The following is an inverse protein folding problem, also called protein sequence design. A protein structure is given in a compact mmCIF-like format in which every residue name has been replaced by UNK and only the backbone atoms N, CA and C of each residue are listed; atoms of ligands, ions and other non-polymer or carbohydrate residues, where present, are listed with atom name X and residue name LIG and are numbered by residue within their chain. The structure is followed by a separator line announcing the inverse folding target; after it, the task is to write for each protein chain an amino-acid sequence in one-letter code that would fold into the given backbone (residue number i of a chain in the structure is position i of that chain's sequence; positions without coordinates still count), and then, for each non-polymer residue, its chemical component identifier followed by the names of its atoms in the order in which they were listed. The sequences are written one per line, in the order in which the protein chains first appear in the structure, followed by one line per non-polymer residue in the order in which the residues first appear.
data_IF_150037695655
#
_entry.id   IF_150037695655
#
_cell.length_a   1.000
_cell.length_b   1.000
_cell.length_c   1.000
_cell.angle_alpha   90.00
_cell.angle_beta   90.00
_cell.angle_gamma   90.00
#
_symmetry.space_group_name_H-M   'P 1'
#
loop_
_entity.id
_entity.type
_entity.pdbx_description
1 polymer ?
#
# COMPACT_ATOMS: atom_id res chain seq x y z
N UNK A 1 13.25 41.48 12.23
CA UNK A 1 12.41 40.41 12.02
C UNK A 1 12.44 40.26 10.73
N UNK A 2 13.29 39.56 10.16
CA UNK A 2 12.84 39.21 8.16
C UNK A 2 12.01 38.08 8.63
N UNK A 3 10.78 37.77 8.07
CA UNK A 3 10.54 36.77 7.42
C UNK A 3 11.02 36.03 6.73
N UNK A 4 10.69 34.63 7.21
CA UNK A 4 11.86 33.60 5.74
C UNK A 4 10.40 33.04 5.51
N UNK A 5 10.62 32.93 3.84
CA UNK A 5 9.28 33.12 3.04
C UNK A 5 8.75 31.26 3.59
N UNK A 6 7.87 30.95 4.02
CA UNK A 6 7.20 29.50 4.16
C UNK A 6 7.01 29.21 2.69
N UNK A 7 7.54 28.49 2.20
CA UNK A 7 6.86 27.87 1.09
C UNK A 7 5.39 27.21 1.06
N UNK A 8 4.63 28.40 0.74
CA UNK A 8 3.47 27.68 0.61
C UNK A 8 3.08 27.22 -0.71
N UNK A 9 3.63 25.92 -0.84
CA UNK A 9 3.90 25.32 -1.83
C UNK A 9 1.79 24.44 -1.90
N UNK A 10 1.42 25.24 -2.51
CA UNK A 10 0.41 25.05 -3.10
C UNK A 10 0.74 23.41 -4.53
N UNK A 11 0.66 22.45 -4.43
CA UNK A 11 0.91 21.43 -5.56
C UNK A 11 -0.07 21.62 -6.65
N UNK A 12 -0.02 21.49 -7.88
CA UNK A 12 -0.87 21.44 -9.15
C UNK A 12 -1.83 20.39 -9.07
N UNK A 13 -2.28 20.13 -9.78
CA UNK A 13 -3.34 19.34 -10.81
C UNK A 13 -2.63 18.16 -10.95
N UNK A 14 -1.47 18.38 -12.21
CA UNK A 14 -0.89 17.28 -12.73
C UNK A 14 -0.12 16.29 -11.07
N UNK A 15 0.41 16.85 -10.00
CA UNK A 15 0.43 16.09 -8.98
C UNK A 15 -0.50 15.37 -8.36
N UNK A 16 -1.53 15.67 -8.10
CA UNK A 16 -2.32 15.05 -7.63
C UNK A 16 -3.07 14.15 -8.76
N UNK A 17 -2.81 14.06 -9.83
CA UNK A 17 -3.20 13.29 -10.74
C UNK A 17 -2.31 11.76 -10.45
N UNK A 18 -1.15 12.43 -10.77
CA UNK A 18 -0.29 11.22 -10.64
C UNK A 18 -0.15 10.24 -9.36
N UNK A 19 -0.10 11.31 -8.04
CA UNK A 19 -0.23 11.05 -6.89
C UNK A 19 -1.63 10.06 -6.75
N UNK A 20 -2.79 10.30 -7.44
CA UNK A 20 -3.97 9.40 -7.34
C UNK A 20 -3.49 8.31 -7.75
N UNK A 21 -2.92 8.56 -9.27
CA UNK A 21 -3.07 7.33 -10.26
C UNK A 21 -1.84 6.26 -9.60
N UNK A 22 -0.92 6.65 -8.52
CA UNK A 22 0.25 5.82 -8.04
C UNK A 22 -0.84 5.05 -6.95
N UNK A 23 -1.54 5.82 -5.92
CA UNK A 23 -2.55 5.37 -4.78
C UNK A 23 -3.83 3.93 -5.62
N UNK A 24 -4.07 4.43 -6.73
CA UNK A 24 -5.19 3.65 -7.49
C UNK A 24 -4.73 2.50 -7.88
N UNK A 25 -3.22 2.71 -8.59
CA UNK A 25 -2.66 1.67 -8.58
C UNK A 25 -2.09 0.48 -7.68
N UNK A 26 -1.86 1.19 -6.75
CA UNK A 26 -1.16 0.28 -5.54
C UNK A 26 -2.39 -0.78 -4.47
N UNK A 27 -3.46 0.04 -4.60
CA UNK A 27 -5.20 -0.16 -4.37
C UNK A 27 -5.62 -1.19 -5.51
N UNK A 28 -5.69 -1.24 -6.62
CA UNK A 28 -5.90 -2.38 -7.25
C UNK A 28 -5.20 -3.53 -7.43
N UNK A 29 -3.81 -3.47 -6.99
CA UNK A 29 -3.31 -4.57 -7.12
C UNK A 29 -3.29 -5.57 -5.96
N UNK A 30 -3.39 -4.53 -5.10
CA UNK A 30 -3.71 -5.36 -3.46
C UNK A 30 -5.09 -5.86 -3.32
N UNK A 31 -5.79 -5.09 -3.48
CA UNK A 31 -7.80 -5.22 -3.32
C UNK A 31 -7.87 -6.87 -4.42
N UNK A 32 -7.78 -6.03 -5.71
CA UNK A 32 -7.95 -7.36 -6.80
C UNK A 32 -7.95 -8.73 -5.89
N UNK A 33 -6.82 -8.73 -5.92
CA UNK A 33 -6.07 -10.70 -5.38
C UNK A 33 -6.54 -10.85 -4.30
N UNK A 34 -6.58 -9.78 -3.14
CA UNK A 34 -7.57 -10.39 -1.48
C UNK A 34 -8.84 -10.62 -2.10
N UNK A 35 -9.75 -10.12 -2.70
CA UNK A 35 -11.22 -10.00 -2.85
C UNK A 35 -11.32 -11.31 -3.63
N UNK A 36 -10.86 -11.44 -4.79
CA UNK A 36 -11.55 -11.99 -5.92
C UNK A 36 -10.40 -13.45 -6.46
N UNK A 37 -8.95 -13.22 -6.62
CA UNK A 37 -7.60 -14.11 -7.07
C UNK A 37 -7.76 -14.97 -6.06
N UNK A 38 -7.31 -15.05 -4.93
CA UNK A 38 -6.48 -15.85 -4.07
C UNK A 38 -7.64 -16.55 -3.73
N UNK A 39 -8.95 -15.89 -3.13
CA UNK A 39 -9.67 -16.96 -3.05
C UNK A 39 -10.16 -18.04 -3.69
N UNK A 40 -10.43 -17.60 -5.24
CA UNK A 40 -10.38 -18.54 -6.86
C UNK A 40 -9.39 -19.53 -6.84
N UNK A 41 -8.11 -19.12 -6.29
CA UNK A 41 -7.14 -19.82 -6.51
C UNK A 41 -6.57 -20.85 -5.86
N UNK A 42 -7.34 -20.70 -4.34
CA UNK A 42 -6.86 -21.76 -3.17
C UNK A 42 -8.48 -22.36 -2.62
N UNK A 43 -9.55 -22.10 -3.37
CA UNK A 43 -11.08 -22.88 -3.39
C UNK A 43 -10.73 -24.01 -4.95
N UNK A 44 -9.78 -24.78 -4.70
CA UNK A 44 -9.82 -25.88 -5.46
C UNK A 44 -10.32 -27.03 -5.21
N UNK A 45 -11.40 -27.83 -6.16
CA UNK A 45 -12.36 -29.02 -5.97
C UNK A 45 -11.16 -30.28 -5.43
N UNK A 46 -9.32 -30.35 -5.50
CA UNK A 46 -8.86 -31.61 -5.38
C UNK A 46 -8.27 -31.35 -3.33
N UNK A 47 -8.73 -30.47 -3.23
CA UNK A 47 -8.29 -29.87 -1.60
C UNK A 47 -9.32 -30.92 -0.73
N UNK A 48 -8.40 -31.71 -0.19
CA UNK A 48 -9.43 -32.63 0.97
C UNK A 48 -9.90 -31.85 1.92
N UNK A 49 -10.03 -31.00 2.54
CA UNK A 49 -10.97 -30.26 3.70
C UNK A 49 -11.95 -29.12 2.52
N UNK A 50 -12.00 -29.07 1.36
CA UNK A 50 -13.36 -28.59 0.71
C UNK A 50 -12.86 -27.04 0.82
N UNK A 51 -14.07 -26.58 1.13
CA UNK A 51 -14.57 -24.86 0.76
C UNK A 51 -13.62 -24.36 2.03
N UNK A 52 -13.74 -24.69 3.38
CA UNK A 52 -13.33 -24.68 4.49
C UNK A 52 -11.74 -24.58 4.57
N UNK A 53 -11.26 -26.20 3.61
CA UNK A 53 -9.76 -25.58 3.90
C UNK A 53 -9.18 -24.29 2.92
N UNK A 54 -9.88 -24.06 1.69
CA UNK A 54 -9.62 -22.95 1.02
C UNK A 54 -10.22 -21.21 1.55
N UNK A 55 -10.61 -21.20 2.73
CA UNK A 55 -10.89 -19.96 3.52
C UNK A 55 -9.92 -19.86 4.39
N UNK A 56 -9.48 -21.24 5.07
CA UNK A 56 -8.46 -21.20 6.21
C UNK A 56 -7.30 -20.83 5.86
N UNK A 57 -6.68 -21.65 4.70
CA UNK A 57 -5.37 -20.93 3.80
C UNK A 57 -5.18 -19.82 3.52
N UNK A 58 -6.51 -19.27 3.10
CA UNK A 58 -6.52 -17.76 2.29
C UNK A 58 -6.53 -16.65 3.92
N UNK A 59 -6.97 -17.02 5.03
CA UNK A 59 -6.91 -16.17 6.17
C UNK A 59 -5.74 -16.90 6.54
N UNK A 60 -5.08 -17.51 6.53
CA UNK A 60 -3.85 -17.63 7.15
C UNK A 60 -2.36 -17.07 6.20
N UNK A 61 -2.44 -17.35 4.88
CA UNK A 61 -1.57 -16.09 4.20
C UNK A 61 -2.04 -14.22 4.14
N UNK A 62 -3.35 -14.22 4.21
CA UNK A 62 -3.87 -12.61 4.66
C UNK A 62 -3.20 -12.40 5.75
N UNK A 63 -3.18 -12.74 7.31
CA UNK A 63 -2.94 -12.87 8.07
C UNK A 63 -1.21 -12.29 8.35
N UNK A 64 -0.46 -13.04 7.36
CA UNK A 64 1.03 -13.70 7.41
C UNK A 64 1.55 -12.08 7.06
N UNK A 65 1.08 -11.33 5.49
CA UNK A 65 1.11 -10.57 4.98
C UNK A 65 0.82 -9.39 5.86
N UNK A 66 -0.28 -9.66 6.52
CA UNK A 66 -0.61 -8.03 7.55
C UNK A 66 0.18 -8.55 8.38
N UNK A 67 0.45 -8.80 8.98
CA UNK A 67 1.55 -8.79 10.12
C UNK A 67 3.08 -8.31 9.88
N UNK A 68 3.57 -8.71 8.70
CA UNK A 68 4.73 -8.51 7.48
C UNK A 68 4.61 -6.84 7.48
N UNK A 69 3.73 -6.46 7.09
CA UNK A 69 3.62 -5.36 6.68
C UNK A 69 3.12 -4.39 7.26
N UNK A 70 2.50 -4.21 8.98
CA UNK A 70 2.99 -3.94 10.03
C UNK A 70 4.01 -3.62 10.56
N UNK A 71 5.25 -4.47 10.28
CA UNK A 71 6.84 -4.17 11.24
C UNK A 71 7.46 -3.29 9.40
N UNK A 72 6.98 -3.72 8.02
CA UNK A 72 8.19 -3.43 7.12
C UNK A 72 7.19 -1.68 6.85
N UNK A 73 6.11 -1.62 7.09
CA UNK A 73 5.88 -0.08 6.97
C UNK A 73 6.85 1.24 7.67
N UNK A 74 7.11 1.07 8.93
CA UNK A 74 7.63 2.07 9.92
C UNK A 74 9.37 1.79 9.41
N UNK A 75 9.49 0.36 9.11
CA UNK A 75 10.61 0.36 8.93
C UNK A 75 11.13 0.88 7.38
N UNK A 76 10.55 0.74 6.81
CA UNK A 76 10.73 1.27 4.89
C UNK A 76 10.45 2.74 5.20
N UNK A 77 9.38 3.28 6.27
CA UNK A 77 9.76 4.52 6.64
C UNK A 77 10.85 5.59 7.05
N UNK A 78 11.42 4.41 8.38
CA UNK A 78 12.33 5.13 8.47
C UNK A 78 14.12 5.14 7.87
N UNK A 79 13.72 4.24 7.21
CA UNK A 79 15.24 3.96 5.88
C UNK A 79 15.18 4.84 4.97
N UNK A 80 13.94 5.01 4.45
CA UNK A 80 13.38 5.89 3.32
C UNK A 80 13.61 7.32 3.83
N UNK A 81 13.72 8.24 5.04
CA UNK A 81 14.24 9.27 5.96
C UNK A 81 15.81 9.58 6.08
N UNK A 82 16.52 8.21 5.96
CA UNK A 82 17.68 8.55 6.06
C UNK A 82 18.58 8.30 4.70
N UNK A 83 17.85 7.76 3.62
CA UNK A 83 18.19 7.96 2.07
C UNK A 83 18.86 8.97 1.84
N UNK A 84 19.90 9.62 0.63
CA UNK A 84 20.15 10.13 0.23
C UNK A 84 20.66 9.65 -0.98
N UNK A 85 19.71 9.83 -2.15
CA UNK A 85 20.07 9.50 -3.30
C UNK A 85 19.89 10.59 -4.55
N UNK A 86 21.00 10.45 -5.22
CA UNK A 86 20.73 11.65 -6.02
C UNK A 86 19.43 11.46 -6.96
N UNK A 87 18.59 10.74 -7.03
CA UNK A 87 17.06 10.19 -7.21
C UNK A 87 16.03 10.72 -6.38
N UNK A 88 16.33 11.40 -5.11
CA UNK A 88 15.72 11.64 -4.56
C UNK A 88 15.28 11.20 -3.21
N UNK A 89 14.78 11.28 -2.13
CA UNK A 89 14.70 10.29 -0.69
C UNK A 89 13.85 9.48 -0.93
N UNK A 90 12.72 9.67 -1.45
CA UNK A 90 11.44 8.65 -1.34
C UNK A 90 11.75 8.01 -2.79
N UNK A 91 11.39 8.41 -3.80
CA UNK A 91 11.57 7.52 -5.35
C UNK A 91 11.97 6.43 -5.04
N UNK A 92 13.40 5.95 -4.85
CA UNK A 92 13.78 4.73 -4.90
C UNK A 92 13.39 3.63 -3.76
N UNK A 93 12.66 4.05 -3.19
CA UNK A 93 11.65 3.32 -1.80
C UNK A 93 9.91 3.27 -2.89
N UNK A 94 9.81 4.26 -3.29
CA UNK A 94 8.31 3.80 -4.34
C UNK A 94 8.86 2.88 -5.90
N UNK A 95 9.89 3.30 -5.87
CA UNK A 95 10.40 1.61 -6.96
C UNK A 95 10.22 0.74 -6.93
N UNK A 96 11.30 0.79 -5.51
CA UNK A 96 11.51 -1.09 -4.91
C UNK A 96 10.11 -1.28 -4.56
N UNK A 97 8.70 -0.85 -4.20
CA UNK A 97 8.09 -0.90 -3.43
C UNK A 97 7.16 -1.50 -4.70
N UNK A 98 7.45 -0.73 -5.81
CA UNK A 98 6.24 -1.17 -6.84
C UNK A 98 7.12 -2.12 -7.95
N UNK A 99 8.23 -2.44 -7.86
CA UNK A 99 8.97 -3.94 -8.91
C UNK A 99 8.61 -5.00 -7.68
N UNK A 100 8.63 -4.94 -6.36
CA UNK A 100 8.61 -5.86 -5.51
C UNK A 100 7.08 -6.33 -5.67
N UNK A 101 5.78 -5.15 -5.52
CA UNK A 101 4.86 -5.74 -5.87
C UNK A 101 4.87 -6.63 -7.43
N UNK A 102 5.16 -5.97 -8.65
CA UNK A 102 5.23 -6.55 -9.90
C UNK A 102 5.07 -7.73 -9.39
N UNK A 103 6.94 -8.01 -9.36
CA UNK A 103 7.47 -9.49 -9.43
C UNK A 103 7.05 -10.54 -8.23
N UNK A 104 6.06 -10.02 -7.50
CA UNK A 104 4.89 -10.96 -6.27
C UNK A 104 4.03 -11.18 -7.25
N UNK A 105 3.04 -10.45 -7.72
CA UNK A 105 2.15 -11.24 -8.25
C UNK A 105 2.39 -11.54 -10.12
N UNK A 106 3.81 -11.61 -10.88
CA UNK A 106 3.92 -12.49 -11.51
C UNK A 106 4.77 -14.03 -10.95
N UNK A 107 5.03 -14.04 -10.00
CA UNK A 107 5.23 -15.18 -9.36
C UNK A 107 4.22 -15.68 -8.59
N UNK A 108 3.33 -15.01 -7.96
CA UNK A 108 1.93 -15.93 -7.75
C UNK A 108 0.95 -16.55 -9.21
N UNK A 109 1.40 -15.95 -9.92
CA UNK A 109 0.93 -15.93 -11.33
C UNK A 109 1.07 -17.35 -11.93
N UNK A 110 2.25 -18.17 -11.62
CA UNK A 110 2.81 -19.34 -11.62
C UNK A 110 2.74 -19.93 -10.49
N UNK A 111 2.68 -19.49 -9.59
CA UNK A 111 2.37 -20.65 -8.00
C UNK A 111 1.36 -21.78 -7.74
N UNK A 112 2.12 -22.87 -8.06
CA UNK A 112 1.01 -23.90 -7.68
C UNK A 112 1.24 -24.69 -6.07
N UNK A 113 1.35 -24.11 -5.52
CA UNK A 113 1.57 -24.94 -4.69
C UNK A 113 1.20 -23.75 -2.93
N UNK A 114 0.56 -24.07 -2.09
CA UNK A 114 -0.34 -22.92 -1.29
C UNK A 114 0.79 -22.01 -0.39
N UNK A 115 2.48 -22.85 -0.37
CA UNK A 115 3.35 -22.33 -0.15
C UNK A 115 3.95 -21.27 -0.67
N UNK A 116 4.38 -21.55 -2.13
CA UNK A 116 4.70 -20.44 -2.62
C UNK A 116 4.21 -19.21 -2.80
N UNK A 117 2.86 -19.66 -2.93
CA UNK A 117 1.48 -18.37 -3.16
C UNK A 117 1.74 -17.24 -1.60
N UNK A 118 1.72 -17.85 -0.92
CA UNK A 118 2.14 -17.91 0.48
C UNK A 118 3.29 -16.44 0.81
N UNK A 119 4.30 -17.02 0.12
CA UNK A 119 5.83 -16.31 0.25
C UNK A 119 5.71 -15.38 -0.61
N UNK A 120 5.30 -15.09 -1.76
CA UNK A 120 4.55 -14.32 -3.04
C UNK A 120 3.98 -13.01 -2.53
N UNK A 121 2.79 -13.71 -1.58
CA UNK A 121 1.94 -12.23 -0.86
C UNK A 121 2.34 -11.80 0.25
N UNK A 122 3.57 -12.19 0.61
CA UNK A 122 4.40 -11.79 1.83
C UNK A 122 4.71 -10.43 0.96
N UNK A 123 5.76 -11.01 0.05
CA UNK A 123 6.67 -10.17 -0.96
C UNK A 123 5.74 -8.79 -1.41
N UNK A 124 4.50 -9.31 -1.90
CA UNK A 124 3.38 -8.31 -2.44
C UNK A 124 3.35 -7.17 -1.30
N UNK A 125 3.01 -8.12 0.23
CA UNK A 125 2.39 -7.02 1.07
C UNK A 125 3.51 -6.01 1.80
N UNK A 126 4.70 -6.62 1.71
CA UNK A 126 6.08 -5.70 2.00
C UNK A 126 6.16 -4.62 0.67
N UNK A 127 6.10 -5.18 -0.53
CA UNK A 127 6.20 -3.97 -1.77
C UNK A 127 4.85 -2.69 -1.49
N UNK A 128 3.41 -2.99 -1.15
CA UNK A 128 2.42 -2.25 -0.84
C UNK A 128 3.05 -1.60 0.48
N UNK A 129 3.39 -2.24 1.70
CA UNK A 129 3.93 -1.39 2.57
C UNK A 129 5.08 -0.50 2.35
N UNK A 130 5.91 -0.61 1.97
CA UNK A 130 7.18 -0.06 1.57
C UNK A 130 6.80 1.61 0.21
N UNK A 131 5.99 1.17 -0.82
CA UNK A 131 5.42 1.93 -1.85
C UNK A 131 4.44 2.92 -0.78
N UNK A 132 3.63 2.42 0.19
CA UNK A 132 2.67 3.37 0.67
C UNK A 132 3.20 4.41 1.69
N UNK A 133 4.43 3.85 2.36
CA UNK A 133 5.37 4.52 2.84
C UNK A 133 5.85 5.82 2.82
N UNK A 134 6.51 5.76 1.62
CA UNK A 134 6.92 6.25 0.43
C UNK A 134 6.11 6.97 0.27
N UNK A 135 4.93 7.53 -0.60
CA UNK A 135 4.10 8.44 -1.08
C UNK A 135 3.53 8.76 -0.05
N UNK A 136 2.47 8.36 1.54
CA UNK A 136 2.30 8.99 2.46
C UNK A 136 3.44 10.08 3.08
N UNK A 137 4.78 9.42 2.93
CA UNK A 137 5.85 10.83 3.22
C UNK A 137 5.66 11.94 2.20
N UNK A 138 5.47 11.70 1.18
CA UNK A 138 5.56 12.75 0.28
C UNK A 138 4.27 13.70 0.64
N UNK A 139 3.01 13.35 1.24
CA UNK A 139 1.96 14.13 2.28
C UNK A 139 2.61 15.09 2.87
N UNK A 140 3.60 14.89 3.90
CA UNK A 140 4.24 15.13 5.19
C UNK A 140 5.11 16.03 4.38
N UNK A 141 5.59 15.37 3.42
CA UNK A 141 6.75 16.40 3.02
C UNK A 141 6.79 17.86 2.28
N UNK A 142 5.46 17.46 0.97
CA UNK A 142 4.83 18.83 0.01
C UNK A 142 3.82 19.04 0.69
N UNK A 143 3.07 19.10 1.14
CA UNK A 143 1.98 19.44 1.84
C UNK A 143 1.87 19.94 3.23
N UNK A 144 1.35 21.70 2.90
CA UNK A 144 1.00 22.04 4.14
C UNK A 144 -0.48 22.13 4.08
N UNK A 145 -1.18 23.03 3.29
CA UNK A 145 -2.20 23.20 3.60
C UNK A 145 -3.39 22.08 3.01
N UNK A 146 -2.94 21.14 1.68
CA UNK A 146 -3.49 20.35 0.96
C UNK A 146 -3.52 18.49 1.24
N UNK A 147 -3.35 18.93 3.09
CA UNK A 147 -3.29 17.48 3.22
C UNK A 147 -4.87 16.26 2.91
N UNK A 148 -5.92 17.52 3.69
CA UNK A 148 -7.42 16.90 3.60
C UNK A 148 -7.03 16.25 1.67
N UNK A 149 -6.90 17.00 0.96
CA UNK A 149 -7.23 16.68 -0.61
C UNK A 149 -6.78 15.55 -0.88
N UNK A 150 -5.51 15.64 -0.38
CA UNK A 150 -4.60 14.22 -0.44
C UNK A 150 -5.17 13.25 0.26
N UNK A 151 -5.27 12.89 1.48
CA UNK A 151 -6.65 11.99 1.90
C UNK A 151 -7.72 11.41 0.88
N UNK A 152 -8.62 12.51 0.69
CA UNK A 152 -9.51 11.58 0.24
C UNK A 152 -9.25 11.36 -1.20
N UNK A 153 -7.96 11.99 -1.55
CA UNK A 153 -7.04 11.42 -3.39
C UNK A 153 -7.05 9.91 -2.98
N UNK A 154 -6.70 9.46 -1.86
CA UNK A 154 -6.20 7.97 -1.29
C UNK A 154 -7.07 6.95 -1.12
N UNK A 155 -8.62 7.64 -0.54
CA UNK A 155 -9.47 7.25 0.00
C UNK A 155 -10.71 6.93 -1.23
N UNK A 156 -10.41 7.88 -2.40
CA UNK A 156 -11.08 7.78 -3.94
C UNK A 156 -10.41 6.71 -4.16
N UNK A 157 -9.19 6.80 -4.38
CA UNK A 157 -8.24 5.79 -5.25
C UNK A 157 -8.30 4.19 -4.64
N UNK A 158 -8.81 3.63 -3.22
CA UNK A 158 -9.53 2.82 -2.71
C UNK A 158 -10.25 2.08 -3.33
N UNK A 159 -11.22 2.96 -3.18
CA UNK A 159 -12.61 2.63 -3.96
C UNK A 159 -12.46 2.31 -5.49
N UNK A 160 -12.09 3.41 -6.12
CA UNK A 160 -12.19 2.98 -7.84
C UNK A 160 -10.92 2.16 -7.53
N UNK A 161 -10.09 1.37 -7.19
CA UNK A 161 -9.34 0.20 -7.27
C UNK A 161 -10.38 -1.26 -7.28
N UNK A 162 -11.11 -0.89 -6.58
CA UNK A 162 -11.67 -2.40 -7.07
C UNK A 162 -12.34 -2.46 -7.48
N UNK A 163 -13.00 -1.21 -8.31
CA UNK A 163 -14.13 -1.36 -9.38
C UNK A 163 -13.35 -2.08 -10.57
N UNK A 164 -12.02 -0.64 -10.66
CA UNK A 164 -11.18 -1.37 -11.98
C UNK A 164 -10.32 -2.74 -11.89
N UNK A 165 -10.17 -2.90 -11.07
CA UNK A 165 -9.47 -4.16 -10.72
C UNK A 165 -10.54 -5.68 -10.74
N UNK A 166 -11.08 -5.47 -10.07
CA UNK A 166 -12.13 -6.62 -9.82
C UNK A 166 -12.93 -6.66 -11.45
N UNK A 167 -13.30 -4.63 -11.84
CA UNK A 167 -14.04 -5.01 -12.95
C UNK A 167 -13.78 -5.32 -13.88
N UNK A 168 -12.46 -5.53 -14.53
CA UNK A 168 -11.23 -5.08 -15.20
C UNK A 168 -11.12 -6.91 -15.65
N UNK A 169 -10.98 -7.83 -14.63
CA UNK A 169 -11.09 -9.40 -14.40
C UNK A 169 -12.17 -9.80 -14.92
N UNK A 170 -13.28 -9.32 -14.21
CA UNK A 170 -14.83 -9.75 -14.47
C UNK A 170 -14.95 -9.88 -16.20
N UNK A 171 -14.90 -8.50 -16.70
CA UNK A 171 -15.72 -8.21 -18.16
C UNK A 171 -14.58 -8.69 -18.63
N UNK A 172 -13.46 -8.57 -18.95
CA UNK A 172 -12.36 -9.04 -19.72
C UNK A 172 -12.10 -10.62 -19.89
N UNK A 173 -13.34 -11.49 -18.49
CA UNK A 173 -12.83 -12.75 -18.69
C UNK A 173 -11.82 -13.29 -18.52
N UNK A 174 -11.19 -12.65 -17.83
CA UNK A 174 -9.46 -13.44 -17.27
C UNK A 174 -9.44 -14.32 -16.74
N UNK A 175 -8.53 -15.27 -16.93
CA UNK A 175 -8.38 -16.31 -16.01
C UNK A 175 -7.50 -15.73 -15.04
N UNK A 176 -7.29 -16.90 -13.95
CA UNK A 176 -6.44 -16.65 -12.67
C UNK A 176 -5.23 -16.14 -12.94
N UNK A 177 -4.24 -16.83 -14.12
CA UNK A 177 -3.10 -16.51 -14.15
C UNK A 177 -2.86 -15.18 -15.46
N UNK A 178 -3.85 -15.25 -15.81
CA UNK A 178 -3.78 -14.18 -16.63
C UNK A 178 -4.36 -12.50 -15.99
N UNK A 179 -5.17 -12.59 -15.08
CA UNK A 179 -5.41 -11.47 -14.31
C UNK A 179 -4.38 -11.46 -13.38
N UNK A 180 -3.17 -12.07 -12.54
CA UNK A 180 -2.33 -11.84 -11.83
C UNK A 180 -1.31 -11.23 -13.09
N UNK A 181 -0.96 -11.38 -14.09
CA UNK A 181 0.11 -10.80 -15.02
C UNK A 181 -0.45 -9.56 -15.28
N UNK A 182 -1.54 -9.46 -16.12
CA UNK A 182 -2.09 -8.04 -16.66
C UNK A 182 -2.13 -7.00 -14.72
N UNK A 183 -2.00 -6.68 -13.55
CA UNK A 183 -1.97 -6.90 -12.62
C UNK A 183 -0.55 -5.99 -12.48
N UNK A 184 0.00 -7.52 -12.90
CA UNK A 184 2.18 -7.26 -12.34
C UNK A 184 1.65 -6.31 -13.45
N UNK A 185 1.93 -6.37 -14.76
CA UNK A 185 2.43 -5.47 -15.58
C UNK A 185 1.64 -3.89 -15.75
N UNK A 186 0.35 -3.40 -15.05
CA UNK A 186 -0.15 -2.61 -14.35
C UNK A 186 -0.04 -1.94 -13.51
N UNK A 187 0.43 -2.11 -12.27
CA UNK A 187 1.33 -1.89 -11.75
C UNK A 187 3.05 -1.36 -11.77
N UNK A 188 3.92 -2.44 -12.63
CA UNK A 188 5.15 -2.27 -13.01
C UNK A 188 5.07 -0.75 -14.30
N UNK A 189 3.93 -0.86 -15.10
CA UNK A 189 4.06 0.42 -15.77
C UNK A 189 3.34 1.98 -15.08
N UNK A 190 2.16 1.73 -14.73
CA UNK A 190 1.83 3.11 -14.06
C UNK A 190 2.05 3.63 -12.48
N UNK A 191 2.52 2.38 -11.86
CA UNK A 191 3.47 2.44 -10.72
C UNK A 191 4.45 3.33 -10.91
N UNK A 192 5.61 2.87 -11.59
CA UNK A 192 6.81 3.56 -11.93
C UNK A 192 6.78 4.71 -12.69
N UNK A 193 5.66 4.85 -14.01
CA UNK A 193 5.54 6.51 -14.40
C UNK A 193 5.48 7.19 -13.39
N UNK A 194 4.19 6.65 -12.45
CA UNK A 194 3.70 7.75 -11.35
C UNK A 194 4.64 8.43 -10.63
N UNK A 195 5.97 7.06 -10.21
CA UNK A 195 6.46 7.47 -8.99
C UNK A 195 7.85 8.49 -9.91
N UNK A 196 8.35 8.32 -11.28
CA UNK A 196 9.30 9.06 -12.11
C UNK A 196 8.93 10.17 -12.24
N UNK A 197 7.70 10.33 -12.36
CA UNK A 197 7.08 12.25 -12.59
C UNK A 197 6.65 12.70 -11.47
N UNK A 198 6.56 12.03 -10.81
CA UNK A 198 6.08 12.80 -9.05
C UNK A 198 7.59 13.63 -9.04
N UNK A 199 7.38 15.00 -8.36
CA UNK A 199 9.16 14.96 -8.15
C UNK A 199 8.79 14.91 -6.57
N UNK A 200 10.26 14.03 -6.01
CA UNK A 200 10.67 14.16 -5.01
C UNK A 200 11.53 15.37 -4.69
N UNK A 201 11.34 16.26 -3.24
CA UNK A 201 12.02 17.19 -3.65
C UNK A 201 13.62 16.75 -2.52
N UNK A 202 14.41 17.62 -3.17
CA UNK A 202 15.66 17.07 -3.06
C UNK A 202 16.21 17.34 -1.51
N UNK A 203 16.85 16.53 -0.99
CA UNK A 203 17.65 16.47 0.20
C UNK A 203 17.98 17.83 1.26
N UNK A 204 18.77 18.58 -0.33
CA UNK A 204 19.50 19.53 0.58
C UNK A 204 18.70 20.67 0.82
N UNK A 205 17.56 21.03 0.45
CA UNK A 205 16.34 22.43 0.73
C UNK A 205 15.46 21.68 2.27
N UNK A 206 15.69 20.51 2.72
CA UNK A 206 15.48 20.12 4.02
C UNK A 206 16.15 20.08 5.05
N UNK A 207 17.62 20.31 4.71
CA UNK A 207 18.44 19.74 5.76
C UNK A 207 19.37 21.19 6.73
N UNK A 208 18.26 22.37 5.95
CA UNK A 208 18.33 23.64 7.01
C UNK A 208 17.32 23.70 7.78
N UNK A 209 16.43 23.30 7.62
CA UNK A 209 14.82 23.83 7.95
C UNK A 209 14.52 23.20 9.53
N UNK A 210 15.55 22.34 10.42
CA UNK A 210 15.34 21.18 11.67
C UNK A 210 16.23 21.74 12.52
N UNK A 211 16.79 22.52 13.62
CA UNK A 211 17.76 22.81 14.56
C UNK A 211 17.62 21.32 15.24
N UNK A 212 18.90 20.73 15.00
CA UNK A 212 19.33 19.40 16.35
C UNK A 212 18.87 19.78 17.43
N UNK A 213 18.54 20.73 17.81
CA UNK A 213 17.95 21.36 19.64
C UNK A 213 17.10 20.51 19.56
N UNK A 214 15.85 20.27 18.93
CA UNK A 214 14.30 20.18 19.09
C UNK A 214 13.96 19.09 18.83
N UNK A 215 14.89 17.83 18.61
CA UNK A 215 14.59 16.74 18.86
C UNK A 215 14.93 16.24 20.44
N UNK A 216 13.44 16.94 21.23
CA UNK A 216 13.12 15.91 22.14
C UNK A 216 12.89 14.26 22.09
N UNK A 217 13.21 13.44 22.88
CA UNK A 217 12.86 11.89 22.84
C UNK A 217 11.95 12.23 23.71
N UNK A 218 10.53 12.10 22.50
CA UNK A 218 9.40 11.78 22.83
C UNK A 218 9.77 10.77 23.84
N UNK A 219 9.60 9.95 24.50
CA UNK A 219 9.43 8.62 25.15
C UNK A 219 8.45 8.25 24.15
N UNK A 220 9.06 7.14 23.05
CA UNK A 220 7.45 6.79 22.43
C UNK A 220 6.64 5.97 22.90
N UNK A 221 6.80 5.48 24.15
CA UNK A 221 5.92 5.20 25.06
C UNK A 221 4.71 5.66 26.02
N UNK A 222 4.98 7.41 25.79
CA UNK A 222 4.17 8.17 26.49
C UNK A 222 2.64 8.85 25.61
N UNK A 223 3.15 8.95 24.30
CA UNK A 223 1.95 8.76 23.32
C UNK A 223 0.91 7.88 23.41
N UNK A 224 1.32 6.58 24.17
CA UNK A 224 0.48 5.50 23.62
C UNK A 224 -0.10 5.38 25.31
N UNK A 225 -0.11 6.51 26.34
CA UNK A 225 -0.40 6.84 27.42
C UNK A 225 -1.59 8.46 27.36
N UNK A 226 -1.65 8.79 26.47
CA UNK A 226 -2.58 9.76 26.19
C UNK A 226 -3.99 8.68 26.14
N UNK A 227 -4.89 9.02 26.79
CA UNK A 227 -6.52 8.21 26.57
C UNK A 227 -7.32 8.86 25.76
N UNK A 228 -7.27 9.79 24.56
CA UNK A 228 -7.51 10.01 23.84
C UNK A 228 -7.06 9.57 22.35
N UNK A 229 -6.00 9.50 22.14
CA UNK A 229 -4.35 8.42 21.33
C UNK A 229 -5.27 7.33 22.03
N UNK A 230 -5.00 6.52 22.59
CA UNK A 230 -5.32 5.23 22.67
C UNK A 230 -6.92 4.80 22.31
N UNK A 231 -8.01 5.41 22.61
CA UNK A 231 -9.60 5.44 22.20
C UNK A 231 -9.34 5.51 20.49
N UNK A 232 -8.54 6.54 20.14
CA UNK A 232 -8.52 6.82 18.56
C UNK A 232 -7.88 5.50 17.64
N UNK A 233 -6.95 5.03 18.47
CA UNK A 233 -6.42 3.76 18.15
C UNK A 233 -6.92 2.40 17.75
N UNK A 234 -7.82 2.09 19.03
CA UNK A 234 -8.62 1.08 19.76
C UNK A 234 -10.00 1.24 18.51
N UNK A 235 -10.81 2.35 18.16
CA UNK A 235 -11.43 2.63 17.18
C UNK A 235 -10.98 2.12 15.45
N UNK A 236 -10.10 2.86 14.99
CA UNK A 236 -9.00 2.43 14.29
C UNK A 236 -9.25 0.91 13.81
N UNK A 237 -8.25 0.41 14.90
CA UNK A 237 -8.20 -0.88 15.21
C UNK A 237 -9.45 -2.00 15.31
N UNK A 238 -10.55 -1.79 15.92
CA UNK A 238 -12.01 -2.10 15.46
C UNK A 238 -12.67 -2.20 14.33
N UNK A 239 -12.35 -0.98 13.43
CA UNK A 239 -12.59 -0.71 11.71
C UNK A 239 -11.74 -1.55 10.95
N UNK A 240 -11.04 -1.33 11.25
CA UNK A 240 -9.81 -1.84 10.27
C UNK A 240 -10.06 -3.66 10.32
N UNK A 241 -10.57 -4.03 11.40
CA UNK A 241 -10.85 -5.47 11.61
C UNK A 241 -12.00 -6.04 10.90
N UNK A 242 -12.62 -4.82 11.46
CA UNK A 242 -14.65 -5.54 10.59
C UNK A 242 -14.44 -5.18 9.41
N UNK A 243 -13.51 -4.34 8.63
CA UNK A 243 -13.22 -4.24 7.49
C UNK A 243 -12.88 -5.26 6.41
N UNK A 244 -11.39 -5.86 7.19
CA UNK A 244 -10.37 -7.00 6.99
C UNK A 244 -11.42 -7.94 6.66
N UNK A 245 -12.34 -8.63 7.82
CA UNK A 245 -13.09 -9.81 7.63
C UNK A 245 -14.12 -9.49 6.33
N UNK A 246 -14.58 -8.56 6.80
CA UNK A 246 -16.23 -8.29 5.17
C UNK A 246 -15.42 -8.11 4.00
N UNK A 247 -14.18 -7.48 3.31
CA UNK A 247 -13.47 -7.57 2.31
C UNK A 247 -12.71 -9.56 2.19
N UNK A 248 -12.16 -9.70 2.90
CA UNK A 248 -12.09 -11.03 2.60
C UNK A 248 -12.39 -12.45 2.66
N UNK A 249 -13.82 -12.31 3.35
CA UNK A 249 -14.55 -13.20 3.24
C UNK A 249 -16.09 -13.17 2.30
N UNK A 250 -16.01 -11.68 1.81
CA UNK A 250 -17.26 -11.64 0.89
C UNK A 250 -17.17 -12.14 0.26
N UNK A 251 -16.06 -13.09 -0.88
CA UNK A 251 -16.90 -13.99 -2.52
C UNK A 251 -17.00 -15.34 -1.43
N UNK A 252 -16.27 -15.43 -0.40
CA UNK A 252 -17.12 -17.14 0.11
C UNK A 252 -18.53 -16.53 0.82
N UNK A 253 -18.60 -15.80 1.49
CA UNK A 253 -20.36 -15.44 1.92
C UNK A 253 -21.25 -15.27 0.75
N UNK A 254 -21.06 -15.17 -0.84
CA UNK A 254 -21.62 -14.70 -2.05
C UNK A 254 -22.00 -16.51 -2.79
N UNK A 255 -20.35 -17.17 -2.39
CA UNK A 255 -20.71 -18.25 -3.02
C UNK A 255 -21.73 -19.46 -2.26
N UNK A 256 -21.42 -19.15 -0.86
CA UNK A 256 -21.98 -19.77 -0.08
C UNK A 256 -23.16 -19.69 0.51
#
# INVERSE_FOLDING_TARGET
MSGMPRSTGRVGAGWFTLFTLAWLAIWTVQLTPLQLLLPLQLNTPDNADGWIGGVVSSGIILAAGGLVAIVAGPISGALSDRTRSRFGRRRPWALGGVWLMALSLFAIAFATSVWAIAIAWIGLSVGVAVASAAFTALIADQLSEQRGTASAAVSSAQALGIIVGVGAVVLLGLGVTDAYLVLAAFIGIVGTVATLLLPDPNPEVFAVAVPKAQRERVRRFEVLRDRNFAWMLSARLVVNIGNALGTALLLFFILY
#
